data_IF_605265096012
#
_entry.id   IF_605265096012
#
_cell.length_a   1.000
_cell.length_b   1.000
_cell.length_c   1.000
_cell.angle_alpha   90.00
_cell.angle_beta   90.00
_cell.angle_gamma   90.00
#
_symmetry.space_group_name_H-M   'P 1'
#
loop_
_entity.id
_entity.type
_entity.pdbx_description
1 polymer ?
#
# COMPACT_ATOMS: atom_id res chain seq x y z
N UNK A 1 -5.60 38.28 -8.11
CA UNK A 1 -4.57 38.29 -7.47
C UNK A 1 -5.06 37.26 -6.26
N UNK A 2 -4.24 35.75 -5.65
CA UNK A 2 -4.46 34.68 -4.57
C UNK A 2 -5.05 35.94 -3.26
N UNK A 3 -6.23 34.96 -2.68
CA UNK A 3 -6.34 35.72 -0.78
C UNK A 3 -5.05 35.36 -0.42
N UNK A 4 -5.44 35.97 0.53
CA UNK A 4 -4.09 36.27 1.60
C UNK A 4 -4.60 34.68 2.19
N UNK A 5 -5.50 34.00 2.77
CA UNK A 5 -5.64 32.87 2.69
C UNK A 5 -4.83 31.63 1.95
N UNK A 6 -5.37 32.10 0.89
CA UNK A 6 -4.48 30.93 -0.22
C UNK A 6 -2.98 31.12 -0.46
N UNK A 7 -2.44 32.44 0.00
CA UNK A 7 -0.93 32.43 0.04
C UNK A 7 -0.37 31.62 0.92
N UNK A 8 -0.60 32.08 2.14
CA UNK A 8 -0.62 31.22 3.37
C UNK A 8 -0.92 29.59 3.54
N UNK A 9 -2.05 28.98 2.64
CA UNK A 9 -1.77 27.64 2.79
C UNK A 9 -0.48 27.09 1.28
N UNK A 10 -0.45 27.93 0.48
CA UNK A 10 0.33 27.20 -0.51
C UNK A 10 2.04 27.66 -0.07
N UNK A 11 1.75 28.63 0.46
CA UNK A 11 3.77 28.62 1.41
C UNK A 11 3.57 27.31 2.60
N UNK A 12 2.57 27.34 3.69
CA UNK A 12 2.55 26.28 4.24
C UNK A 12 2.89 24.66 3.51
N UNK A 13 2.05 24.48 2.12
CA UNK A 13 2.21 23.75 1.90
C UNK A 13 3.53 23.39 1.29
N UNK A 14 4.36 23.59 0.75
CA UNK A 14 5.59 24.25 0.06
C UNK A 14 6.50 23.50 1.44
N UNK A 15 6.74 24.49 2.59
CA UNK A 15 7.25 23.80 4.02
C UNK A 15 6.87 22.27 4.54
N UNK A 16 5.70 22.06 4.21
CA UNK A 16 4.94 20.81 4.81
C UNK A 16 5.78 19.73 3.86
N UNK A 17 5.74 20.02 2.23
CA UNK A 17 6.39 18.88 1.58
C UNK A 17 7.45 18.82 1.75
N UNK A 18 8.70 19.95 1.69
CA UNK A 18 10.15 19.71 2.30
C UNK A 18 10.34 19.17 3.59
N UNK A 19 9.15 18.57 4.43
CA UNK A 19 9.32 18.59 5.94
C UNK A 19 9.75 19.31 6.60
N UNK A 20 9.74 20.58 6.51
CA UNK A 20 10.08 21.85 7.20
C UNK A 20 8.54 22.05 8.61
N UNK A 21 8.62 21.21 9.17
CA UNK A 21 7.42 21.42 10.11
C UNK A 21 7.14 22.61 11.24
N UNK A 22 8.23 23.16 11.40
CA UNK A 22 8.93 24.13 12.17
C UNK A 22 8.18 25.64 11.76
N UNK A 23 8.03 25.32 10.90
CA UNK A 23 7.90 26.73 9.54
C UNK A 23 5.96 26.30 8.94
N UNK A 24 5.40 25.33 8.60
CA UNK A 24 4.78 24.64 8.29
C UNK A 24 3.47 25.31 9.24
N UNK A 25 3.75 24.96 10.33
CA UNK A 25 2.90 24.46 11.38
C UNK A 25 2.08 25.50 12.16
N UNK A 26 2.82 26.60 12.12
CA UNK A 26 2.46 27.92 12.69
C UNK A 26 1.65 28.89 11.50
N UNK A 27 1.94 28.51 10.23
CA UNK A 27 1.07 29.38 9.31
C UNK A 27 -0.20 28.56 9.20
N UNK A 28 -0.46 27.24 9.33
CA UNK A 28 -1.21 26.34 9.33
C UNK A 28 -2.37 26.31 10.50
N UNK A 29 -1.64 26.90 11.79
CA UNK A 29 -2.25 27.26 12.71
C UNK A 29 -2.92 28.67 13.02
N UNK A 30 -2.94 29.84 11.89
CA UNK A 30 -3.36 31.00 11.96
C UNK A 30 -5.05 31.00 11.95
N UNK A 31 -5.57 31.76 12.75
CA UNK A 31 -6.84 31.80 12.85
C UNK A 31 -7.86 31.86 11.59
N UNK A 32 -7.31 32.37 10.24
CA UNK A 32 -7.98 32.33 9.28
C UNK A 32 -7.95 31.20 8.45
N UNK A 33 -7.37 30.40 8.74
CA UNK A 33 -7.05 29.62 8.67
C UNK A 33 -7.78 28.25 8.93
N UNK A 34 -7.66 28.40 10.35
CA UNK A 34 -8.52 27.13 11.19
C UNK A 34 -9.64 27.01 11.14
N UNK A 35 -10.33 28.02 11.08
CA UNK A 35 -11.55 28.83 11.11
C UNK A 35 -12.11 28.37 9.65
N UNK A 36 -11.06 28.05 8.51
CA UNK A 36 -11.55 28.02 7.34
C UNK A 36 -12.14 26.60 7.26
N UNK A 37 -12.88 26.43 6.01
CA UNK A 37 -13.57 24.68 5.63
C UNK A 37 -12.51 23.97 4.44
N UNK A 38 -11.60 24.37 4.92
CA UNK A 38 -10.37 23.86 4.19
C UNK A 38 -9.83 22.32 4.55
N UNK A 39 -10.27 21.41 4.07
CA UNK A 39 -9.57 20.27 4.61
C UNK A 39 -7.87 20.39 4.89
N UNK A 40 -7.64 19.75 3.39
CA UNK A 40 -6.39 20.47 3.26
C UNK A 40 -5.27 20.94 4.60
N UNK A 41 -5.85 21.88 5.35
CA UNK A 41 -5.24 22.64 6.35
C UNK A 41 -5.06 21.61 7.40
N UNK A 42 -6.18 21.24 7.90
CA UNK A 42 -6.42 20.01 8.71
C UNK A 42 -6.21 18.70 8.29
N UNK A 43 -5.62 18.73 6.74
CA UNK A 43 -5.00 17.22 7.14
C UNK A 43 -3.12 17.16 7.83
N UNK A 44 -3.06 18.37 6.63
CA UNK A 44 -1.65 18.82 7.13
C UNK A 44 -0.80 18.73 8.95
N UNK A 45 -1.51 19.62 9.13
CA UNK A 45 -1.81 19.84 10.59
C UNK A 45 -1.88 18.83 11.18
N UNK A 46 -2.56 17.85 10.91
CA UNK A 46 -3.39 16.30 11.56
C UNK A 46 -1.93 15.55 11.29
N UNK A 47 -1.63 15.15 10.26
CA UNK A 47 0.09 14.89 9.85
C UNK A 47 1.62 15.46 10.79
N UNK A 48 1.48 16.68 10.72
CA UNK A 48 2.76 17.21 11.38
C UNK A 48 2.41 16.59 12.62
N UNK A 49 1.20 16.71 13.59
CA UNK A 49 0.92 16.61 15.02
C UNK A 49 1.05 14.81 15.53
N UNK A 50 0.70 13.90 13.95
CA UNK A 50 1.21 12.62 14.17
C UNK A 50 2.94 12.50 14.12
N UNK A 51 3.52 12.91 12.85
CA UNK A 51 4.89 12.95 12.98
C UNK A 51 6.02 13.21 14.70
N UNK A 52 4.87 14.12 15.23
CA UNK A 52 5.36 14.84 16.29
C UNK A 52 4.69 13.81 17.70
N UNK A 53 4.37 12.87 17.55
CA UNK A 53 3.31 12.02 18.52
C UNK A 53 2.53 12.44 19.38
N UNK A 54 2.17 13.40 18.62
CA UNK A 54 0.66 14.37 19.38
C UNK A 54 -0.46 13.12 19.18
N UNK A 55 -0.57 12.15 19.10
CA UNK A 55 -1.72 11.45 18.41
C UNK A 55 -3.24 11.49 18.75
N UNK A 56 -3.36 12.36 20.01
CA UNK A 56 -4.22 12.74 20.34
C UNK A 56 -4.84 14.00 19.57
N UNK A 57 -4.38 14.49 19.57
CA UNK A 57 -4.24 16.33 18.76
C UNK A 57 -4.52 15.95 17.24
N UNK A 58 -3.44 14.71 16.64
CA UNK A 58 -3.71 14.39 15.08
C UNK A 58 -5.17 13.80 14.96
N UNK A 59 -5.37 12.45 15.83
CA UNK A 59 -7.13 12.15 15.23
C UNK A 59 -8.35 12.99 15.49
N UNK A 60 -7.87 14.02 16.79
CA UNK A 60 -8.96 14.92 16.52
C UNK A 60 -8.94 15.89 15.07
N UNK A 61 -7.63 16.69 14.99
CA UNK A 61 -7.48 17.05 13.50
C UNK A 61 -8.06 16.36 12.51
N UNK A 62 -8.06 15.18 12.29
CA UNK A 62 -8.50 14.58 10.99
C UNK A 62 -9.99 14.08 11.39
N UNK A 63 -10.25 14.31 12.11
CA UNK A 63 -11.82 14.01 12.31
C UNK A 63 -12.36 15.61 12.16
N UNK A 64 -11.61 16.55 12.50
CA UNK A 64 -12.27 17.96 11.80
C UNK A 64 -12.08 17.67 10.32
N UNK A 65 -11.02 17.10 9.89
CA UNK A 65 -11.34 17.33 8.19
C UNK A 65 -12.55 16.51 7.56
N UNK A 66 -12.50 15.91 8.05
CA UNK A 66 -13.65 14.68 8.39
C UNK A 66 -15.35 15.39 8.47
N UNK A 67 -15.49 15.77 9.56
CA UNK A 67 -16.89 16.61 9.49
C UNK A 67 -16.56 17.60 8.20
N UNK A 68 -15.98 18.51 7.83
CA UNK A 68 -16.07 19.22 6.89
C UNK A 68 -16.65 18.68 5.81
N UNK A 69 -15.33 17.72 5.22
CA UNK A 69 -15.21 16.66 4.27
C UNK A 69 -15.68 14.99 4.52
N UNK A 70 -16.99 14.25 4.98
CA UNK A 70 -16.79 12.97 5.30
C UNK A 70 -16.11 11.84 3.69
N UNK A 71 -15.74 12.55 3.01
CA UNK A 71 -15.24 11.66 1.99
C UNK A 71 -13.90 12.15 1.61
N UNK A 72 -13.08 12.71 2.43
CA UNK A 72 -12.21 13.08 2.30
C UNK A 72 -10.73 12.37 2.29
N UNK A 73 -10.79 11.66 1.32
CA UNK A 73 -9.34 10.26 1.24
C UNK A 73 -8.45 10.68 2.26
N UNK A 74 -7.45 11.69 2.10
CA UNK A 74 -6.39 11.72 2.71
C UNK A 74 -6.26 11.38 4.31
N UNK A 75 -7.53 12.47 4.80
CA UNK A 75 -7.86 12.50 6.32
C UNK A 75 -8.56 11.32 6.85
N UNK A 76 -9.09 10.32 5.83
CA UNK A 76 -9.79 9.63 6.39
C UNK A 76 -8.25 7.95 6.33
N UNK A 77 -7.96 8.40 5.71
CA UNK A 77 -6.22 7.10 5.55
C UNK A 77 -5.41 7.63 7.01
N UNK A 78 -4.90 8.91 6.53
CA UNK A 78 -4.52 9.57 7.73
C UNK A 78 -4.94 9.35 9.55
N UNK A 79 -6.09 9.08 9.15
CA UNK A 79 -6.89 9.04 10.84
C UNK A 79 -6.62 7.07 10.81
N UNK A 80 -6.57 6.96 9.85
CA UNK A 80 -6.82 5.09 9.63
C UNK A 80 -5.23 4.98 9.99
N UNK A 81 -4.46 4.75 9.66
CA UNK A 81 -3.02 4.49 9.71
C UNK A 81 -2.90 4.68 11.43
N UNK A 82 -2.91 6.43 12.51
CA UNK A 82 -2.88 6.45 13.94
C UNK A 82 -3.40 5.66 14.25
N UNK A 83 -4.90 5.33 14.28
CA UNK A 83 -5.58 4.74 14.64
C UNK A 83 -5.43 3.02 14.67
N UNK A 84 -4.59 2.29 13.58
CA UNK A 84 -4.30 1.69 13.68
C UNK A 84 -2.34 1.55 14.88
N UNK A 85 -1.87 2.41 14.50
CA UNK A 85 -0.52 2.46 15.59
C UNK A 85 -0.92 2.43 17.26
N UNK A 86 -2.00 2.74 17.60
CA UNK A 86 -2.52 2.81 18.61
C UNK A 86 -3.34 1.55 19.09
N UNK A 87 -3.33 0.62 18.21
CA UNK A 87 -4.14 -0.52 18.13
C UNK A 87 -5.51 -0.31 18.58
N UNK A 88 -6.34 0.41 17.48
CA UNK A 88 -7.68 0.65 17.79
C UNK A 88 -8.03 0.24 16.25
N UNK A 89 -7.71 -0.83 15.63
CA UNK A 89 -7.89 -1.79 14.38
C UNK A 89 -9.81 -1.36 13.69
N UNK A 90 -10.34 -1.26 14.61
CA UNK A 90 -11.69 -1.75 14.11
C UNK A 90 -12.02 -0.57 14.11
N UNK A 91 -12.16 0.71 14.73
CA UNK A 91 -12.25 2.17 14.22
C UNK A 91 -11.62 2.24 13.02
N UNK A 92 -10.26 2.08 12.76
CA UNK A 92 -9.07 2.64 11.99
C UNK A 92 -9.67 2.02 10.29
N UNK A 93 -10.43 0.23 10.15
CA UNK A 93 -11.17 -0.41 9.01
C UNK A 93 -12.31 0.24 9.51
N UNK A 94 -13.63 0.85 10.03
CA UNK A 94 -14.77 1.71 9.48
C UNK A 94 -14.71 3.13 9.09
N UNK A 95 -13.98 3.92 9.50
CA UNK A 95 -13.33 4.79 9.02
C UNK A 95 -13.06 5.16 7.54
N UNK A 96 -12.23 4.00 7.34
CA UNK A 96 -12.03 3.79 5.90
C UNK A 96 -12.73 3.13 5.00
N UNK A 97 -13.70 2.23 5.33
CA UNK A 97 -14.93 1.83 4.76
C UNK A 97 -15.87 2.66 4.68
N UNK A 98 -16.12 3.74 5.50
CA UNK A 98 -17.33 4.54 5.32
C UNK A 98 -16.51 5.71 4.45
N UNK A 99 -15.64 6.16 4.34
CA UNK A 99 -14.79 7.08 3.42
C UNK A 99 -14.99 6.61 2.27
N UNK A 100 -14.94 5.66 1.78
CA UNK A 100 -14.83 4.43 0.60
C UNK A 100 -16.37 4.89 0.33
N UNK A 101 -17.40 4.18 1.19
CA UNK A 101 -18.63 4.07 0.26
C UNK A 101 -19.35 5.36 0.12
N UNK A 102 -19.12 6.73 1.08
CA UNK A 102 -19.36 8.00 0.24
C UNK A 102 -19.09 8.58 -0.82
N UNK A 103 -17.36 7.99 -1.08
CA UNK A 103 -17.33 8.26 -2.57
C UNK A 103 -17.66 7.28 -3.98
N UNK A 104 -17.69 6.44 -3.53
CA UNK A 104 -18.57 5.25 -4.41
C UNK A 104 -20.28 5.91 -4.65
N UNK A 105 -20.52 6.29 -3.65
CA UNK A 105 -22.02 7.19 -3.40
C UNK A 105 -22.31 8.21 -4.94
N UNK A 106 -21.07 8.89 -4.60
CA UNK A 106 -20.81 10.41 -5.55
C UNK A 106 -20.34 9.69 -6.77
N UNK A 107 -20.16 8.67 -7.25
CA UNK A 107 -19.14 8.14 -8.34
C UNK A 107 -20.11 8.07 -9.75
N UNK A 108 -21.13 9.06 -9.92
CA UNK A 108 -21.42 9.54 -10.93
C UNK A 108 -21.43 10.71 -11.96
N UNK A 109 -20.03 11.04 -11.44
CA UNK A 109 -19.14 11.63 -11.90
C UNK A 109 -17.69 11.18 -12.89
N UNK A 110 -17.64 10.28 -13.71
CA UNK A 110 -16.61 10.40 -14.67
C UNK A 110 -15.13 10.93 -14.37
N UNK A 111 -14.30 10.16 -13.37
CA UNK A 111 -12.89 10.01 -13.45
C UNK A 111 -12.05 8.64 -13.95
N UNK A 112 -11.71 8.49 -14.83
CA UNK A 112 -11.09 7.18 -14.50
C UNK A 112 -9.92 6.69 -13.99
N UNK A 113 -9.26 8.13 -13.03
CA UNK A 113 -8.23 7.54 -11.95
C UNK A 113 -8.42 7.05 -10.44
N UNK A 114 -9.83 7.01 -9.98
CA UNK A 114 -10.22 7.09 -8.97
C UNK A 114 -10.15 5.97 -8.56
N UNK A 115 -10.63 5.01 -9.59
CA UNK A 115 -9.88 3.33 -9.12
C UNK A 115 -9.02 3.46 -8.55
N UNK A 116 -8.17 3.72 -8.75
CA UNK A 116 -6.31 3.47 -9.39
C UNK A 116 -6.16 4.33 -8.24
N UNK A 117 -6.48 5.61 -7.46
CA UNK A 117 -6.19 6.01 -6.11
C UNK A 117 -6.62 5.47 -4.75
N UNK A 118 -7.92 4.90 -5.16
CA UNK A 118 -8.23 3.76 -4.31
C UNK A 118 -7.35 2.64 -3.91
N UNK A 119 -7.14 2.01 -5.10
CA UNK A 119 -6.37 0.50 -4.63
C UNK A 119 -5.04 0.90 -4.06
N UNK A 120 -4.47 2.36 -4.51
CA UNK A 120 -3.24 2.87 -3.88
C UNK A 120 -3.35 3.12 -2.36
N UNK A 121 -4.42 3.65 -1.97
CA UNK A 121 -4.75 3.81 -0.53
C UNK A 121 -4.93 2.11 0.27
N UNK A 122 -5.73 1.65 -0.47
CA UNK A 122 -5.68 0.36 0.29
C UNK A 122 -4.65 -0.65 0.34
N UNK A 123 -3.14 -0.35 -0.72
CA UNK A 123 -2.51 -0.95 -0.47
C UNK A 123 -1.64 -0.19 0.87
N UNK A 124 -1.47 1.04 0.92
CA UNK A 124 -0.83 1.66 1.92
C UNK A 124 -1.57 1.02 3.20
N UNK A 125 -2.76 0.95 3.59
CA UNK A 125 -3.45 0.49 4.88
C UNK A 125 -2.24 -1.27 4.90
N UNK A 126 -2.58 -1.92 3.51
CA UNK A 126 -2.34 -3.08 3.86
C UNK A 126 -0.85 -2.99 3.78
N UNK A 127 0.19 -1.95 3.56
CA UNK A 127 1.95 -2.56 3.98
C UNK A 127 1.62 -1.95 5.67
N UNK A 128 0.38 -1.18 5.85
CA UNK A 128 0.18 -0.87 7.60
C UNK A 128 0.17 -2.20 8.23
N UNK A 129 -0.70 -3.15 7.71
CA UNK A 129 -1.32 -4.09 8.42
C UNK A 129 -0.14 -5.13 8.58
N UNK A 130 0.71 -5.60 7.40
CA UNK A 130 1.88 -6.16 6.94
C UNK A 130 3.24 -5.97 8.08
N UNK A 131 3.11 -4.83 8.45
CA UNK A 131 4.27 -3.95 9.51
C UNK A 131 3.90 -4.62 10.64
N UNK A 132 2.60 -4.53 10.85
CA UNK A 132 2.10 -5.14 12.18
C UNK A 132 1.58 -6.49 12.36
N UNK A 133 2.15 -7.26 11.70
CA UNK A 133 1.68 -8.82 11.25
C UNK A 133 0.12 -9.01 11.02
N UNK A 134 -0.40 -8.00 11.17
CA UNK A 134 -2.06 -8.74 10.81
C UNK A 134 -2.23 -9.18 9.25
N UNK A 135 -1.99 -10.08 9.10
CA UNK A 135 -1.54 -11.05 7.46
C UNK A 135 -2.88 -10.61 6.85
N UNK A 136 -3.97 -11.62 7.74
CA UNK A 136 -5.37 -11.64 7.11
C UNK A 136 -5.68 -10.01 6.41
N UNK A 137 -5.33 -8.94 7.32
CA UNK A 137 -6.57 -7.52 7.31
C UNK A 137 -5.62 -7.06 5.98
N UNK A 138 -4.26 -7.27 6.06
CA UNK A 138 -3.40 -7.19 5.01
C UNK A 138 -3.58 -7.72 3.50
N UNK A 139 -3.66 -8.78 3.80
CA UNK A 139 -4.47 -9.73 2.68
C UNK A 139 -5.85 -9.25 2.22
N UNK A 140 -6.83 -8.84 2.89
CA UNK A 140 -8.06 -8.18 2.68
C UNK A 140 -7.99 -7.09 1.69
N UNK A 141 -6.93 -6.18 2.21
CA UNK A 141 -6.85 -4.86 1.34
C UNK A 141 -6.54 -4.71 0.66
N UNK A 142 -5.10 -5.48 0.48
CA UNK A 142 -4.63 -5.67 -0.89
C UNK A 142 -5.55 -6.22 -1.71
N UNK A 143 -6.15 -7.57 -1.67
CA UNK A 143 -7.55 -7.36 -2.68
C UNK A 143 -8.63 -6.71 -3.28
N UNK A 144 -8.40 -6.05 -2.03
CA UNK A 144 -9.80 -4.76 -2.50
C UNK A 144 -8.92 -3.37 -3.48
N UNK A 145 -7.20 -3.71 -3.19
CA UNK A 145 -6.78 -2.44 -4.20
C UNK A 145 -6.77 -3.58 -5.39
N UNK A 146 -6.28 -4.70 -5.60
CA UNK A 146 -5.99 -5.94 -6.40
C UNK A 146 -7.35 -5.76 -7.55
N UNK A 147 -8.44 -5.56 -7.00
CA UNK A 147 -9.95 -5.27 -7.41
C UNK A 147 -10.20 -4.23 -8.32
N UNK A 148 -9.91 -3.14 -7.43
CA UNK A 148 -9.74 -1.73 -8.55
C UNK A 148 -8.81 -1.37 -8.74
N UNK A 149 -7.90 -1.99 -9.30
CA UNK A 149 -6.76 -1.77 -9.93
C UNK A 149 -6.43 -2.01 -11.19
N UNK A 150 -5.57 -1.96 -12.53
CA UNK A 150 -5.33 -2.39 -13.82
C UNK A 150 -4.18 -3.41 -13.55
N UNK A 151 -3.15 -3.25 -12.02
CA UNK A 151 -2.19 -3.59 -12.16
C UNK A 151 -2.62 -4.84 -10.91
N UNK A 152 -3.30 -5.89 -11.23
CA UNK A 152 -3.51 -6.68 -10.30
C UNK A 152 -2.73 -7.96 -10.22
N UNK A 153 -1.43 -7.97 -11.13
CA UNK A 153 -1.02 -8.98 -10.69
C UNK A 153 0.41 -8.38 -9.81
N UNK A 154 0.95 -6.85 -9.70
CA UNK A 154 1.40 -6.45 -8.55
C UNK A 154 1.05 -7.19 -7.16
N UNK A 155 -0.38 -6.83 -6.83
CA UNK A 155 -0.89 -7.11 -5.95
C UNK A 155 -1.28 -8.34 -5.36
N UNK A 156 -1.45 -9.64 -6.52
CA UNK A 156 -1.61 -10.82 -6.37
C UNK A 156 -0.13 -10.94 -5.73
N UNK A 157 1.06 -10.58 -6.50
CA UNK A 157 2.59 -10.70 -5.79
C UNK A 157 2.42 -10.36 -4.28
N UNK A 158 1.74 -9.34 -3.86
CA UNK A 158 2.20 -9.06 -2.70
C UNK A 158 1.17 -9.52 -1.72
N UNK A 159 -0.38 -10.11 -2.07
CA UNK A 159 -1.00 -11.08 -1.66
C UNK A 159 0.16 -12.06 -1.39
N UNK A 160 0.68 -12.98 -2.19
CA UNK A 160 1.48 -13.82 -1.93
C UNK A 160 2.61 -13.94 -0.86
N UNK A 161 3.16 -12.73 -0.93
CA UNK A 161 4.45 -12.29 -0.20
C UNK A 161 3.32 -12.61 1.35
N UNK A 162 2.34 -11.70 1.77
CA UNK A 162 1.54 -11.56 2.98
C UNK A 162 0.84 -13.24 3.35
N UNK A 163 0.60 -14.07 2.75
CA UNK A 163 0.57 -15.24 2.89
C UNK A 163 1.53 -16.51 3.07
N UNK A 164 3.19 -16.05 2.47
CA UNK A 164 4.48 -16.99 2.82
C UNK A 164 5.16 -15.97 4.40
N UNK A 165 4.94 -14.64 4.40
CA UNK A 165 4.75 -14.25 6.05
C UNK A 165 3.74 -15.04 7.41
N UNK A 166 2.52 -15.23 6.82
CA UNK A 166 1.35 -15.92 7.56
C UNK A 166 1.87 -17.06 7.81
N UNK A 167 3.07 -17.65 7.19
CA UNK A 167 2.74 -19.39 7.46
C UNK A 167 2.11 -20.18 6.30
N UNK A 168 1.32 -19.45 5.56
CA UNK A 168 0.39 -19.76 4.58
C UNK A 168 0.51 -20.12 3.02
N UNK A 169 2.18 -21.03 2.89
CA UNK A 169 2.83 -21.34 2.30
C UNK A 169 1.83 -21.64 0.65
N UNK A 170 1.16 -22.72 1.17
CA UNK A 170 -0.28 -23.32 0.22
C UNK A 170 -0.95 -22.29 -0.73
N UNK A 171 -1.53 -21.57 0.20
CA UNK A 171 -2.15 -20.50 -0.40
C UNK A 171 -1.22 -19.12 -1.16
N UNK A 172 0.00 -19.15 -0.64
CA UNK A 172 0.88 -17.95 -1.64
C UNK A 172 1.14 -18.81 -3.23
N UNK A 173 1.56 -20.37 -2.86
CA UNK A 173 1.67 -21.37 -4.25
C UNK A 173 0.14 -20.86 -5.38
N UNK A 174 -0.87 -21.00 -4.47
CA UNK A 174 -2.27 -21.26 -5.47
C UNK A 174 -2.15 -19.99 -6.07
N UNK A 175 -2.10 -18.35 -5.38
CA UNK A 175 -2.38 -17.32 -5.81
C UNK A 175 -1.34 -17.37 -6.89
N UNK A 176 0.04 -17.41 -7.12
CA UNK A 176 0.97 -17.77 -8.06
C UNK A 176 1.03 -18.15 -8.74
N UNK A 177 0.18 -19.28 -9.25
CA UNK A 177 0.44 -20.42 -9.96
C UNK A 177 -1.55 -19.88 -10.92
N UNK A 178 -2.59 -19.51 -9.78
CA UNK A 178 -3.38 -18.18 -10.81
C UNK A 178 -3.01 -17.57 -11.49
N UNK A 179 -1.95 -16.63 -11.38
CA UNK A 179 -1.78 -15.72 -12.22
C UNK A 179 -0.86 -16.15 -13.10
N UNK A 180 -0.03 -17.19 -12.82
CA UNK A 180 0.89 -17.83 -13.94
C UNK A 180 0.07 -18.62 -15.06
N UNK A 181 -1.09 -19.24 -14.79
CA UNK A 181 -2.06 -19.79 -16.08
C UNK A 181 -2.31 -18.70 -16.59
N UNK A 182 -2.84 -17.47 -15.57
CA UNK A 182 -3.41 -16.39 -16.83
C UNK A 182 -2.21 -15.85 -17.76
N UNK A 183 -1.48 -15.45 -17.09
CA UNK A 183 0.00 -14.78 -18.04
C UNK A 183 1.31 -15.46 -17.61
N UNK A 184 1.89 -16.22 -18.70
CA UNK A 184 2.80 -17.55 -18.24
C UNK A 184 4.17 -17.16 -18.44
N UNK A 185 4.10 -15.58 -19.05
CA UNK A 185 5.75 -14.74 -19.00
C UNK A 185 5.82 -13.95 -18.16
N UNK A 186 4.84 -14.02 -16.73
CA UNK A 186 4.89 -12.92 -15.92
C UNK A 186 6.65 -13.26 -15.00
N UNK A 187 7.70 -12.77 -14.82
CA UNK A 187 8.70 -12.78 -14.10
C UNK A 187 8.76 -12.61 -13.00
N UNK A 188 8.25 -11.41 -12.31
CA UNK A 188 8.15 -11.47 -10.77
C UNK A 188 7.46 -12.68 -10.16
N UNK A 189 6.10 -13.21 -10.61
CA UNK A 189 5.45 -14.24 -9.92
C UNK A 189 5.93 -15.63 -9.79
N UNK A 190 7.06 -16.03 -10.97
CA UNK A 190 7.82 -17.07 -11.40
C UNK A 190 8.86 -17.40 -10.01
N UNK A 191 9.97 -16.22 -9.97
CA UNK A 191 10.58 -15.82 -9.53
C UNK A 191 10.28 -16.48 -7.62
N UNK A 192 9.12 -15.60 -7.62
CA UNK A 192 8.87 -15.79 -5.81
C UNK A 192 8.25 -17.34 -5.94
N UNK A 193 7.84 -17.89 -6.98
CA UNK A 193 6.89 -19.26 -6.69
C UNK A 193 8.35 -20.35 -6.37
N UNK A 194 9.61 -20.01 -7.50
CA UNK A 194 10.77 -20.37 -7.33
C UNK A 194 11.06 -20.30 -5.91
N UNK A 195 11.52 -18.98 -5.38
CA UNK A 195 11.75 -19.22 -3.79
C UNK A 195 10.99 -20.07 -2.35
N UNK A 196 9.79 -20.07 -2.67
CA UNK A 196 9.04 -20.61 -2.10
C UNK A 196 9.38 -22.19 -1.92
N UNK A 197 9.32 -22.72 -3.50
CA UNK A 197 9.77 -24.07 -3.48
C UNK A 197 11.13 -24.28 -3.12
N UNK A 198 12.07 -23.65 -3.02
CA UNK A 198 13.83 -23.86 -2.75
C UNK A 198 13.61 -23.53 -1.06
N UNK A 199 12.80 -22.63 -0.33
CA UNK A 199 12.70 -22.92 1.04
C UNK A 199 11.88 -23.93 1.55
N UNK A 200 11.76 -24.46 0.50
CA UNK A 200 10.42 -25.60 1.13
C UNK A 200 10.70 -27.15 1.00
N UNK A 201 12.40 -26.85 0.71
CA UNK A 201 13.21 -28.10 0.13
C UNK A 201 13.09 -28.72 -1.28
N UNK A 202 11.88 -28.17 -1.87
CA UNK A 202 11.49 -28.41 -3.22
C UNK A 202 12.24 -27.93 -4.24
N UNK A 203 13.48 -27.89 -4.55
CA UNK A 203 14.15 -27.53 -5.24
C UNK A 203 14.29 -28.20 -6.96
N UNK A 204 13.95 -28.94 -7.22
CA UNK A 204 13.62 -29.34 -8.18
C UNK A 204 12.43 -28.54 -9.27
N UNK A 205 11.52 -28.18 -8.72
CA UNK A 205 10.72 -27.25 -9.09
C UNK A 205 10.45 -26.11 -8.73
N UNK A 206 11.54 -25.47 -7.96
CA UNK A 206 12.01 -23.81 -7.87
C UNK A 206 13.37 -23.82 -9.18
N UNK A 207 13.74 -25.07 -9.15
CA UNK A 207 14.75 -24.79 -10.31
C UNK A 207 13.98 -24.50 -11.98
N UNK A 208 12.86 -25.58 -12.07
CA UNK A 208 12.00 -25.70 -13.18
C UNK A 208 11.22 -24.10 -13.46
N UNK A 209 10.94 -23.25 -12.27
CA UNK A 209 10.77 -22.19 -12.45
C UNK A 209 11.51 -21.23 -12.72
N UNK A 210 12.82 -21.01 -12.35
CA UNK A 210 13.98 -20.27 -12.65
C UNK A 210 14.28 -20.28 -14.21
N UNK A 211 14.00 -22.08 -14.89
CA UNK A 211 14.95 -22.31 -16.16
C UNK A 211 13.71 -21.50 -16.97
N UNK A 212 12.16 -21.67 -16.77
CA UNK A 212 10.99 -21.30 -17.16
C UNK A 212 11.34 -19.78 -17.87
N UNK A 213 11.79 -19.11 -16.95
CA UNK A 213 11.89 -17.62 -17.23
C UNK A 213 13.34 -17.42 -17.73
N UNK A 214 14.51 -17.92 -18.06
CA UNK A 214 15.57 -18.23 -19.14
C UNK A 214 15.15 -18.34 -20.04
N UNK A 215 13.87 -19.28 -20.37
CA UNK A 215 13.24 -19.16 -21.79
C UNK A 215 12.78 -18.34 -22.80
N UNK A 216 12.21 -17.25 -21.70
CA UNK A 216 11.95 -15.96 -22.64
C UNK A 216 12.49 -14.72 -22.51
N UNK A 217 13.69 -14.86 -20.92
CA UNK A 217 14.65 -13.82 -21.00
C UNK A 217 16.03 -14.62 -20.50
N UNK A 218 17.00 -15.12 -21.20
CA UNK A 218 17.71 -15.71 -21.38
C UNK A 218 18.89 -15.04 -20.64
N UNK A 219 18.53 -14.05 -20.42
CA UNK A 219 20.16 -12.95 -19.39
C UNK A 219 19.46 -11.95 -18.65
N UNK A 220 17.90 -12.74 -17.96
CA UNK A 220 17.53 -12.81 -16.33
C UNK A 220 18.58 -13.05 -15.36
N UNK A 221 19.34 -12.05 -14.94
CA UNK A 221 20.30 -12.20 -13.79
C UNK A 221 19.42 -12.59 -12.39
N UNK A 222 18.53 -12.08 -12.15
CA UNK A 222 17.61 -12.71 -10.58
C UNK A 222 17.60 -14.58 -10.83
N UNK A 223 16.87 -15.21 -12.20
CA UNK A 223 17.10 -15.96 -12.43
C UNK A 223 18.24 -17.31 -12.28
N UNK A 224 19.58 -16.42 -13.29
CA UNK A 224 20.27 -17.24 -13.04
C UNK A 224 21.12 -16.97 -11.78
N UNK A 225 21.12 -15.89 -10.85
CA UNK A 225 21.69 -16.19 -9.31
C UNK A 225 21.11 -16.99 -8.53
N UNK A 226 19.44 -17.21 -8.77
CA UNK A 226 18.50 -17.91 -8.17
C UNK A 226 19.12 -19.80 -8.47
N UNK A 227 19.34 -19.75 -9.95
CA UNK A 227 20.09 -21.40 -9.98
C UNK A 227 21.43 -21.42 -9.75
N UNK A 228 22.61 -20.64 -9.46
CA UNK A 228 24.06 -20.95 -9.18
C UNK A 228 23.27 -20.99 -7.52
N UNK A 229 22.33 -20.45 -6.92
CA UNK A 229 22.06 -20.73 -5.51
C UNK A 229 21.98 -22.34 -5.41
N UNK A 230 20.87 -22.62 -6.40
CA UNK A 230 20.42 -24.24 -6.49
C UNK A 230 21.29 -25.53 -6.42
N UNK A 231 22.24 -25.02 -7.50
CA UNK A 231 23.49 -25.89 -7.43
C UNK A 231 24.88 -25.83 -6.47
N UNK A 232 24.82 -24.60 -5.90
CA UNK A 232 25.58 -24.80 -4.52
C UNK A 232 24.82 -25.66 -3.79
N UNK A 233 23.89 -25.53 -3.61
CA UNK A 233 23.21 -26.15 -2.79
C UNK A 233 23.09 -27.93 -2.62
N UNK A 234 23.68 -28.21 -3.74
CA UNK A 234 24.08 -29.67 -4.11
C UNK A 234 22.96 -30.92 -5.11
N UNK A 235 22.34 -29.80 -5.52
CA UNK A 235 21.16 -30.36 -6.46
C UNK A 235 22.11 -30.01 -7.98
N UNK A 236 22.41 -31.62 -8.67
CA UNK A 236 22.78 -31.25 -9.75
C UNK A 236 21.79 -31.65 -10.39
N UNK A 237 21.17 -30.59 -10.98
CA UNK A 237 20.12 -30.66 -12.42
C UNK A 237 20.98 -29.89 -13.57
N UNK A 238 21.41 -30.72 -14.71
CA UNK A 238 21.45 -30.20 -15.82
C UNK A 238 21.91 -31.53 -16.86
N UNK A 239 20.32 -31.62 -17.43
CA UNK A 239 20.67 -31.72 -18.94
C UNK A 239 19.87 -30.60 -20.04
N UNK A 240 21.45 -30.12 -20.57
CA UNK A 240 20.91 -28.79 -21.61
C UNK A 240 20.36 -30.05 -23.10
#
# INVERSE_FOLDING_TARGET
>A
MKSFSQQLIDEARVAFIEGDYKTAEPLLNQPTLINSRNTEVFQMLATIYYDQGKFNKAIKTFKRALEIDPGYTDAAVGLSIILNDIGRYDEAKKIFDEAKALLDSKKQSTEPNINEKFASKHAELADLYLQHKRYDESIEQYMKAQNLSTKKADYAVRISECYVQAGQKDNAIKELKSLLHSDPKLVVPRLKLGLIFYNSHHIAEAVDQWENILRYEPNNQEALRYLKMAQAAGVTTLSF
#
